data_IF_484907180630
#
_entry.id   IF_484907180630
#
_cell.length_a   1.000
_cell.length_b   1.000
_cell.length_c   1.000
_cell.angle_alpha   90.00
_cell.angle_beta   90.00
_cell.angle_gamma   90.00
#
_symmetry.space_group_name_H-M   'P 1'
#
loop_
_entity.id
_entity.type
_entity.pdbx_description
1 polymer ?
#
# COMPACT_ATOMS: atom_id res chain seq x y z
N UNK A 1 -19.59 -5.99 -6.97
CA UNK A 1 -18.47 -6.53 -6.95
C UNK A 1 -18.62 -7.94 -6.10
N UNK A 2 -19.07 -8.23 -4.84
CA UNK A 2 -19.13 -9.61 -4.06
C UNK A 2 -19.07 -10.90 -5.11
N UNK A 3 -20.47 -10.62 -6.23
CA UNK A 3 -20.32 -11.70 -7.09
C UNK A 3 -19.23 -12.17 -7.63
N UNK A 4 -18.28 -11.08 -8.31
CA UNK A 4 -16.91 -11.03 -9.30
C UNK A 4 -16.39 -11.87 -8.27
N UNK A 5 -15.87 -11.49 -7.00
CA UNK A 5 -15.01 -12.23 -6.15
C UNK A 5 -15.11 -13.48 -6.08
N UNK A 6 -16.47 -13.79 -5.66
CA UNK A 6 -16.67 -15.03 -5.57
C UNK A 6 -16.81 -16.31 -6.69
N UNK A 7 -17.29 -15.96 -7.86
CA UNK A 7 -17.08 -16.23 -9.40
C UNK A 7 -15.79 -17.06 -9.36
N UNK A 8 -14.70 -15.64 -9.38
CA UNK A 8 -13.02 -15.42 -9.44
C UNK A 8 -12.74 -16.83 -8.73
N UNK A 9 -12.85 -17.21 -7.09
CA UNK A 9 -12.43 -17.84 -6.23
C UNK A 9 -13.01 -19.46 -6.93
N UNK A 10 -14.16 -18.96 -7.39
CA UNK A 10 -15.20 -20.71 -7.77
C UNK A 10 -14.33 -21.18 -9.47
N UNK A 11 -14.21 -20.16 -10.06
CA UNK A 11 -13.47 -20.56 -11.36
C UNK A 11 -11.87 -20.83 -10.87
N UNK A 12 -11.60 -20.35 -10.12
CA UNK A 12 -10.22 -21.00 -9.93
C UNK A 12 -10.20 -22.03 -8.86
N UNK A 13 -10.69 -22.56 -7.92
CA UNK A 13 -10.93 -23.74 -6.98
C UNK A 13 -10.54 -22.78 -5.86
N UNK A 14 -10.81 -21.90 -5.56
CA UNK A 14 -10.61 -21.41 -4.24
C UNK A 14 -11.70 -21.27 -3.49
N UNK A 15 -11.50 -21.60 -1.69
CA UNK A 15 -12.51 -21.22 -1.07
C UNK A 15 -13.54 -19.89 -1.83
N UNK A 16 -15.21 -20.19 -1.71
CA UNK A 16 -15.87 -19.13 -1.63
C UNK A 16 -15.85 -18.01 -0.79
N UNK A 17 -15.80 -16.86 -0.47
CA UNK A 17 -16.21 -16.04 0.41
C UNK A 17 -17.45 -15.71 0.94
N UNK A 18 -18.10 -16.35 2.15
CA UNK A 18 -19.89 -16.70 2.00
C UNK A 18 -20.17 -15.20 2.67
N UNK A 19 -19.42 -14.24 3.26
CA UNK A 19 -19.74 -13.21 4.30
C UNK A 19 -19.29 -11.92 4.12
N UNK A 20 -19.51 -11.01 3.94
CA UNK A 20 -18.86 -10.15 3.64
C UNK A 20 -17.93 -9.35 3.91
N UNK A 21 -17.69 -9.83 5.16
CA UNK A 21 -16.32 -9.90 6.06
C UNK A 21 -14.89 -10.88 5.18
N UNK A 22 -15.33 -11.75 4.67
CA UNK A 22 -14.74 -12.50 3.77
C UNK A 22 -14.21 -12.23 2.67
N UNK A 23 -15.39 -11.38 1.71
CA UNK A 23 -14.98 -10.50 1.02
C UNK A 23 -14.10 -9.77 1.10
N UNK A 24 -14.33 -8.67 2.17
CA UNK A 24 -13.24 -7.48 2.39
C UNK A 24 -12.00 -8.42 3.04
N UNK A 25 -11.86 -9.36 3.23
CA UNK A 25 -10.61 -9.85 4.12
C UNK A 25 -9.85 -9.90 2.36
N UNK A 26 -10.40 -10.81 1.31
CA UNK A 26 -9.92 -11.09 0.41
C UNK A 26 -9.49 -9.65 -0.48
N UNK A 27 -10.43 -9.03 -0.55
CA UNK A 27 -10.08 -8.11 -1.01
C UNK A 27 -8.52 -7.49 -0.77
N UNK A 28 -8.36 -7.12 0.71
CA UNK A 28 -7.69 -6.39 1.54
C UNK A 28 -6.16 -7.22 1.41
N UNK A 29 -6.04 -8.73 1.32
CA UNK A 29 -5.02 -9.34 1.44
C UNK A 29 -4.53 -9.52 0.12
N UNK A 30 -5.53 -9.79 -1.57
CA UNK A 30 -5.27 -9.62 -2.68
C UNK A 30 -4.57 -7.99 -3.03
N UNK A 31 -4.99 -7.19 -2.49
CA UNK A 31 -4.40 -5.58 -2.91
C UNK A 31 -2.92 -5.80 -2.16
N UNK A 32 -2.59 -6.53 -1.18
CA UNK A 32 -1.66 -6.43 -0.14
C UNK A 32 -0.14 -7.48 -1.22
N UNK A 33 -1.20 -8.39 -1.37
CA UNK A 33 0.11 -9.18 -2.52
C UNK A 33 0.33 -8.74 -4.02
N UNK A 34 -0.35 -8.06 -4.30
CA UNK A 34 -0.88 -6.84 -5.65
C UNK A 34 0.63 -5.76 -5.54
N UNK A 35 0.65 -5.11 -3.99
CA UNK A 35 1.77 -4.71 -3.74
C UNK A 35 2.99 -5.09 -3.80
N UNK A 36 3.20 -5.92 -3.51
CA UNK A 36 4.27 -6.77 -3.03
C UNK A 36 4.59 -7.24 -4.71
N UNK A 37 4.01 -7.69 -5.45
CA UNK A 37 3.97 -8.19 -6.87
C UNK A 37 4.89 -6.87 -7.35
N UNK A 38 3.92 -5.99 -7.87
CA UNK A 38 4.47 -4.73 -8.48
C UNK A 38 5.80 -3.82 -7.74
N UNK A 39 6.29 -3.93 -6.10
CA UNK A 39 6.95 -3.53 -5.60
C UNK A 39 8.50 -4.25 -6.13
N UNK A 40 8.42 -5.61 -6.12
CA UNK A 40 8.95 -6.70 -6.68
C UNK A 40 9.70 -6.74 -8.37
N UNK A 41 8.77 -6.07 -8.88
CA UNK A 41 9.25 -6.02 -10.13
C UNK A 41 9.89 -4.32 -10.26
N UNK A 42 9.21 -3.58 -9.51
CA UNK A 42 9.92 -2.51 -9.51
C UNK A 42 11.23 -2.64 -9.18
N UNK A 43 12.02 -3.02 -8.38
CA UNK A 43 13.19 -3.63 -7.77
C UNK A 43 14.00 -3.88 -8.74
N UNK A 44 13.17 -5.11 -9.73
CA UNK A 44 13.92 -6.02 -10.56
C UNK A 44 14.35 -4.99 -11.38
N UNK A 45 13.38 -3.95 -12.15
CA UNK A 45 13.63 -3.29 -13.40
C UNK A 45 14.63 -1.65 -12.98
N UNK A 46 14.59 -1.53 -12.05
CA UNK A 46 15.20 -0.39 -11.27
C UNK A 46 16.60 -0.52 -10.41
N UNK A 47 17.11 -1.99 -10.26
CA UNK A 47 18.02 -2.25 -9.37
C UNK A 47 18.48 -1.96 -7.79
N UNK A 48 17.22 -0.45 -7.34
CA UNK A 48 17.21 -0.13 -6.18
C UNK A 48 16.53 -1.09 -5.14
N UNK A 49 17.11 -0.49 -3.66
CA UNK A 49 16.38 -1.12 -2.54
C UNK A 49 15.40 -0.59 -2.12
N UNK A 50 14.23 -0.85 -1.88
CA UNK A 50 13.25 0.05 -1.31
C UNK A 50 12.38 -0.22 0.32
N UNK A 51 13.08 0.28 1.43
CA UNK A 51 13.25 -0.29 2.56
C UNK A 51 11.69 0.34 2.97
N UNK A 52 10.87 1.40 2.57
CA UNK A 52 9.78 2.16 3.04
C UNK A 52 8.88 2.45 1.71
N UNK A 53 7.48 2.26 2.25
CA UNK A 53 6.25 1.95 0.97
C UNK A 53 5.81 3.64 2.31
N UNK A 54 5.67 4.80 1.10
CA UNK A 54 4.29 5.59 1.58
C UNK A 54 3.27 5.30 1.23
N UNK A 55 2.51 5.45 1.82
CA UNK A 55 0.83 5.17 1.57
C UNK A 55 0.11 6.82 2.02
N UNK A 56 -0.21 7.52 0.81
CA UNK A 56 -0.87 8.58 0.96
C UNK A 56 -2.30 8.73 0.53
N UNK A 57 -3.47 9.18 0.59
CA UNK A 57 -4.57 9.73 0.16
C UNK A 57 -5.61 8.58 0.88
N UNK A 58 -6.23 8.37 0.84
CA UNK A 58 -7.31 8.10 1.34
C UNK A 58 -6.97 6.55 1.81
N UNK A 59 -5.69 6.04 1.09
CA UNK A 59 -6.07 4.79 1.31
C UNK A 59 -5.06 4.38 2.48
N UNK A 60 -4.68 5.29 3.04
CA UNK A 60 -3.72 5.60 3.83
C UNK A 60 -4.64 5.59 5.39
N UNK A 61 -5.52 5.69 5.31
CA UNK A 61 -6.74 5.74 6.48
C UNK A 61 -7.03 4.28 7.08
N UNK A 62 -6.81 2.61 6.12
CA UNK A 62 -7.25 1.48 6.48
C UNK A 62 -6.13 1.07 6.66
N UNK A 63 -6.17 0.82 8.32
CA UNK A 63 -5.13 0.06 9.41
C UNK A 63 -4.97 -1.10 9.13
N UNK A 64 -5.79 -1.76 9.06
CA UNK A 64 -5.68 -3.23 8.44
C UNK A 64 -4.81 -3.40 6.81
N UNK A 65 -5.28 -2.65 5.92
CA UNK A 65 -4.86 -2.98 4.47
C UNK A 65 -3.18 -2.18 4.87
N UNK A 66 -2.75 -1.30 5.31
CA UNK A 66 -1.57 -0.87 5.75
C UNK A 66 -0.47 -2.20 6.04
N UNK A 67 -0.80 -2.17 7.92
CA UNK A 67 -0.53 -3.31 8.23
C UNK A 67 0.04 -4.67 6.93
N UNK A 68 -1.50 -5.19 6.40
CA UNK A 68 -1.27 -6.25 5.44
C UNK A 68 0.13 -6.34 4.50
N UNK A 69 -0.17 -4.43 3.88
CA UNK A 69 0.75 -4.39 3.40
C UNK A 69 2.32 -4.33 3.56
N UNK A 70 2.67 -4.32 5.29
CA UNK A 70 3.64 -3.97 5.89
C UNK A 70 4.13 -5.40 5.60
N UNK A 71 2.84 -6.53 6.16
CA UNK A 71 3.91 -7.88 6.25
C UNK A 71 3.77 -8.47 4.98
N UNK A 72 2.89 -7.66 3.89
CA UNK A 72 3.27 -8.72 2.83
C UNK A 72 4.91 -8.38 2.08
N UNK A 73 4.56 -7.60 2.06
CA UNK A 73 6.20 -7.06 1.13
C UNK A 73 7.58 -6.96 2.43
N UNK A 74 7.33 -7.40 3.39
CA UNK A 74 8.31 -7.15 4.74
C UNK A 74 9.08 -5.80 4.40
N UNK A 75 8.49 -4.65 4.28
CA UNK A 75 8.73 -2.72 4.37
C UNK A 75 7.79 -2.11 5.59
N UNK A 76 8.61 -1.59 5.58
CA UNK A 76 8.10 -0.54 6.47
C UNK A 76 7.25 0.43 5.90
N UNK A 77 5.63 0.28 6.48
CA UNK A 77 4.76 1.53 5.59
C UNK A 77 4.12 2.48 6.75
N UNK A 78 4.45 3.80 5.74
CA UNK A 78 3.84 4.98 6.42
C UNK A 78 3.32 5.38 5.60
N UNK A 79 1.41 5.00 7.01
CA UNK A 79 0.66 5.78 6.02
C UNK A 79 0.20 7.24 6.50
N UNK A 80 -0.09 8.07 5.66
CA UNK A 80 -0.36 9.15 5.47
C UNK A 80 0.85 10.35 4.62
N UNK A 81 0.23 11.87 5.02
CA UNK A 81 -0.91 12.00 5.38
C UNK A 81 -2.14 11.92 4.35
N UNK A 82 -3.17 12.34 4.45
CA UNK A 82 -4.76 11.73 3.80
C UNK A 82 -4.54 12.84 2.49
N UNK A 83 -4.40 14.15 2.67
CA UNK A 83 -4.80 15.46 2.11
C UNK A 83 -3.69 14.93 1.19
N UNK A 84 -2.38 14.24 0.58
CA UNK A 84 -1.12 14.78 0.22
C UNK A 84 -1.19 15.24 -0.90
N UNK A 85 -2.34 15.02 -1.83
CA UNK A 85 -2.51 15.61 -3.15
C UNK A 85 -2.51 17.26 -2.98
N UNK A 86 -3.89 17.36 -2.11
CA UNK A 86 -4.08 18.83 -1.81
C UNK A 86 -2.66 19.40 -0.88
N UNK A 87 -2.31 19.26 -0.33
CA UNK A 87 -1.30 19.64 0.36
C UNK A 87 0.16 20.07 -0.56
N UNK A 88 0.43 19.20 -1.45
CA UNK A 88 1.31 19.11 -2.75
C UNK A 88 1.04 20.13 -3.79
N UNK A 89 0.09 20.50 -3.90
CA UNK A 89 -0.28 21.59 -4.66
C UNK A 89 -0.53 22.86 -3.67
N UNK A 90 -0.69 23.10 -2.73
CA UNK A 90 -0.41 24.35 -1.88
C UNK A 90 0.96 25.08 -1.86
N UNK A 91 1.78 23.43 -1.34
CA UNK A 91 2.96 24.06 -1.37
C UNK A 91 3.93 24.09 -2.61
N UNK A 92 3.77 23.64 -3.61
CA UNK A 92 4.18 24.42 -4.84
C UNK A 92 3.80 25.70 -5.04
N UNK A 93 2.58 26.09 -4.83
CA UNK A 93 2.05 27.34 -5.02
C UNK A 93 2.93 28.62 -3.92
N UNK A 94 3.16 28.21 -2.63
CA UNK A 94 3.54 28.39 -1.82
C UNK A 94 5.54 28.86 -2.02
N UNK A 95 5.89 28.16 -2.87
CA UNK A 95 7.20 28.53 -3.41
C UNK A 95 7.19 29.14 -4.41
N UNK A 96 6.14 29.23 -5.47
CA UNK A 96 6.24 29.97 -6.84
C UNK A 96 5.76 31.36 -6.06
N UNK A 97 5.08 31.36 -4.98
CA UNK A 97 4.81 32.95 -4.59
C UNK A 97 5.99 33.33 -3.62
N UNK A 98 6.98 32.69 -3.47
CA UNK A 98 8.04 33.25 -2.44
C UNK A 98 7.83 32.74 -0.96
N UNK A 99 7.06 32.32 -0.55
CA UNK A 99 6.70 31.67 0.79
C UNK A 99 7.21 30.45 1.26
N UNK A 100 7.88 29.62 0.42
CA UNK A 100 8.65 29.25 0.86
C UNK A 100 9.93 28.69 -0.49
N UNK A 101 11.25 28.59 0.21
CA UNK A 101 12.70 28.81 -0.79
C UNK A 101 12.38 27.56 -2.03
N UNK A 102 12.15 26.66 -1.46
CA UNK A 102 12.36 25.11 -2.25
C UNK A 102 11.51 23.98 -1.96
N UNK A 103 11.49 22.61 -2.35
CA UNK A 103 11.14 21.67 -2.43
C UNK A 103 11.56 21.17 -0.98
N UNK A 104 13.12 21.52 -0.88
CA UNK A 104 13.40 20.98 0.39
C UNK A 104 13.35 21.47 1.95
N UNK A 105 12.56 22.79 1.76
CA UNK A 105 12.10 23.28 3.21
C UNK A 105 10.56 23.00 2.82
N UNK A 106 9.79 22.86 2.09
CA UNK A 106 8.91 22.52 2.17
C UNK A 106 8.30 20.84 2.80
N UNK A 107 9.27 19.95 2.28
CA UNK A 107 9.76 18.73 3.00
C UNK A 107 9.73 18.59 4.47
N UNK A 108 10.84 19.66 4.74
CA UNK A 108 11.25 19.88 6.04
C UNK A 108 10.01 20.50 6.77
N UNK A 109 9.32 20.90 6.64
CA UNK A 109 7.77 21.56 6.97
C UNK A 109 6.88 20.65 7.39
N UNK A 110 6.31 19.86 6.02
CA UNK A 110 5.92 18.31 6.22
C UNK A 110 5.93 17.42 7.00
N UNK A 111 7.39 17.31 7.55
CA UNK A 111 7.89 15.85 7.96
C UNK A 111 7.72 16.18 9.66
N UNK A 112 7.15 17.79 10.09
CA UNK A 112 6.88 18.15 11.32
C UNK A 112 5.33 18.49 11.38
N UNK A 113 4.92 18.88 10.59
CA UNK A 113 3.41 18.98 10.24
C UNK A 113 2.47 17.84 10.02
N UNK A 114 2.63 16.72 9.01
CA UNK A 114 2.10 16.25 8.44
C UNK A 114 2.01 15.13 9.46
N UNK A 115 0.80 14.46 9.62
CA UNK A 115 0.19 13.22 10.28
C UNK A 115 0.25 12.14 9.67
N UNK A 116 0.85 11.48 10.43
CA UNK A 116 1.37 10.19 9.69
C UNK A 116 1.65 9.18 10.71
N UNK A 117 1.14 7.23 10.60
CA UNK A 117 0.94 6.54 11.45
C UNK A 117 2.50 5.26 10.29
N UNK A 118 2.82 4.43 11.40
CA UNK A 118 4.02 3.69 10.98
C UNK A 118 3.66 2.39 11.15
N UNK A 119 3.57 1.17 10.22
CA UNK A 119 3.32 -0.02 10.31
C UNK A 119 4.80 -0.75 10.27
N UNK A 120 5.41 -1.55 10.97
CA UNK A 120 6.24 -2.16 10.93
C UNK A 120 5.89 -3.57 10.20
N UNK A 121 6.26 -4.35 9.61
CA UNK A 121 6.57 -5.91 8.75
C UNK A 121 6.03 -6.94 10.35
N UNK A 122 4.65 -7.53 10.44
CA UNK A 122 4.84 -8.32 11.46
C UNK A 122 4.49 -9.49 10.66
N UNK A 123 4.97 -11.14 10.88
CA UNK A 123 4.39 -12.31 10.63
C UNK A 123 4.44 -12.94 9.42
N UNK A 124 5.88 -11.93 8.56
CA UNK A 124 6.20 -11.78 7.10
C UNK A 124 6.36 -13.31 6.34
N UNK A 125 7.05 -14.42 7.10
CA UNK A 125 7.09 -15.56 6.92
C UNK A 125 5.99 -16.26 6.51
N UNK A 126 4.52 -15.92 7.31
CA UNK A 126 3.54 -16.32 6.56
C UNK A 126 2.74 -15.51 5.58
N UNK A 127 3.12 -14.68 5.26
CA UNK A 127 2.72 -14.39 3.60
C UNK A 127 3.35 -14.56 2.84
N UNK A 128 4.46 -15.63 2.71
CA UNK A 128 5.20 -15.74 1.65
C UNK A 128 4.70 -17.37 1.39
N UNK A 129 3.98 -18.20 1.74
CA UNK A 129 3.28 -19.05 1.65
C UNK A 129 1.90 -18.23 0.72
N UNK A 130 1.35 -17.02 1.23
CA UNK A 130 0.59 -16.94 0.44
C UNK A 130 0.39 -16.06 -0.68
N UNK A 131 1.92 -15.67 -1.00
CA UNK A 131 2.62 -14.78 -1.98
C UNK A 131 2.82 -15.74 -3.18
N UNK A 132 3.03 -17.10 -2.94
CA UNK A 132 3.33 -18.31 -3.90
C UNK A 132 2.30 -18.45 -4.58
N UNK A 133 0.82 -18.58 -3.42
CA UNK A 133 -0.21 -19.17 -4.12
C UNK A 133 -0.61 -17.66 -4.86
N UNK A 134 -0.65 -16.69 -4.50
CA UNK A 134 -1.41 -15.76 -5.34
C UNK A 134 -0.59 -15.24 -6.67
N UNK A 135 0.35 -15.64 -7.00
CA UNK A 135 1.33 -15.78 -7.81
C UNK A 135 1.00 -17.13 -8.86
N UNK A 136 0.91 -17.99 -8.39
CA UNK A 136 0.30 -19.65 -9.10
C UNK A 136 -1.38 -19.00 -9.50
N UNK A 137 -2.00 -18.56 -8.91
CA UNK A 137 -3.66 -18.20 -9.11
C UNK A 137 -3.77 -16.59 -10.36
N UNK A 138 -2.87 -16.18 -9.89
CA UNK A 138 -2.78 -15.21 -10.59
C UNK A 138 -2.07 -15.30 -11.93
N UNK A 139 -1.50 -16.21 -12.19
CA UNK A 139 -0.87 -16.17 -13.53
C UNK A 139 0.72 -15.31 -13.58
N UNK A 140 0.89 -15.20 -12.58
CA UNK A 140 2.37 -13.60 -12.19
C UNK A 140 3.50 -14.09 -12.33
#
# INVERSE_FOLDING_TARGET
MPTRIRAYCQRTRQPIPESDSAVLRCIYESLALKYRYVLDLLVSVSGQTVERLHIIGGGSKNALLNQMTADATGRVVIAGPTEATAMGNALTQFIALGELANLSEARQMLSRTAETETYEPQHTAAWDAHYARFREVGGL
#
